data_IF_555690862735
#
_entry.id   IF_555690862735
#
_cell.length_a   1.000
_cell.length_b   1.000
_cell.length_c   1.000
_cell.angle_alpha   90.00
_cell.angle_beta   90.00
_cell.angle_gamma   90.00
#
_symmetry.space_group_name_H-M   'P 1'
#
loop_
_entity.id
_entity.type
_entity.pdbx_description
1 polymer ?
#
# COMPACT_ATOMS: atom_id res chain seq x y z
N UNK A 1 11.61 18.92 30.25
CA UNK A 1 12.06 17.55 29.86
C UNK A 1 10.43 16.65 28.81
N UNK A 2 9.46 17.56 29.08
CA UNK A 2 8.51 17.17 27.92
C UNK A 2 8.37 17.79 27.14
N UNK A 3 8.98 18.59 26.10
CA UNK A 3 9.04 19.39 25.02
C UNK A 3 9.94 18.39 24.22
N UNK A 4 11.15 17.99 24.27
CA UNK A 4 12.29 16.74 23.91
C UNK A 4 11.40 15.63 23.13
N UNK A 5 10.57 15.32 24.09
CA UNK A 5 9.89 13.89 23.80
C UNK A 5 8.56 13.96 22.73
N UNK A 6 8.47 15.54 22.63
CA UNK A 6 7.09 15.49 21.77
C UNK A 6 7.96 15.98 20.62
N UNK A 7 9.13 16.50 20.63
CA UNK A 7 9.78 16.62 19.44
C UNK A 7 10.16 15.41 18.41
N UNK A 8 10.70 14.51 19.82
CA UNK A 8 11.55 12.59 18.68
C UNK A 8 9.90 12.22 18.29
N UNK A 9 8.79 11.96 18.98
CA UNK A 9 8.11 11.34 18.54
C UNK A 9 7.01 12.13 17.06
N UNK A 10 7.27 13.56 17.15
CA UNK A 10 7.12 14.05 15.38
C UNK A 10 7.89 13.41 14.49
N UNK A 11 9.18 13.33 14.72
CA UNK A 11 10.28 12.90 13.86
C UNK A 11 9.91 11.41 13.69
N UNK A 12 9.67 10.80 14.63
CA UNK A 12 9.25 9.74 14.55
C UNK A 12 8.10 8.81 13.13
N UNK A 13 7.08 9.31 13.40
CA UNK A 13 6.23 9.87 12.86
C UNK A 13 6.13 10.09 11.38
N UNK A 14 6.78 11.39 11.21
CA UNK A 14 7.48 11.57 9.68
C UNK A 14 8.12 10.21 9.31
N UNK A 15 8.85 9.92 9.87
CA UNK A 15 9.82 8.74 9.21
C UNK A 15 8.94 7.71 8.97
N UNK A 16 7.61 7.31 9.60
CA UNK A 16 6.83 6.07 9.19
C UNK A 16 6.19 6.48 8.02
N UNK A 17 5.68 8.02 7.73
CA UNK A 17 5.21 8.59 6.42
C UNK A 17 5.89 8.48 5.08
N UNK A 18 7.29 8.77 5.62
CA UNK A 18 8.94 8.38 4.54
C UNK A 18 8.76 6.95 3.71
N UNK A 19 8.59 6.50 5.06
CA UNK A 19 8.53 4.64 4.70
C UNK A 19 7.66 3.98 3.93
N UNK A 20 6.13 4.41 4.75
CA UNK A 20 5.56 4.22 3.85
C UNK A 20 4.99 4.31 2.41
N UNK A 21 5.52 6.13 1.95
CA UNK A 21 5.31 6.42 1.23
C UNK A 21 6.49 5.39 0.31
N UNK A 22 7.53 5.27 0.50
CA UNK A 22 8.67 4.45 -0.47
C UNK A 22 8.11 3.16 -0.65
N UNK A 23 7.74 2.41 0.49
CA UNK A 23 7.06 1.26 0.23
C UNK A 23 6.03 0.86 -0.75
N UNK A 24 4.74 2.00 -0.76
CA UNK A 24 3.60 2.28 -1.44
C UNK A 24 4.30 2.27 -2.96
N UNK A 25 5.27 3.23 -3.09
CA UNK A 25 5.87 3.38 -4.73
C UNK A 25 6.45 2.20 -4.92
N UNK A 26 7.56 1.64 -4.29
CA UNK A 26 8.38 0.43 -4.66
C UNK A 26 7.05 -0.80 -4.59
N UNK A 27 6.18 -0.95 -3.97
CA UNK A 27 4.75 -2.28 -4.53
C UNK A 27 3.82 -1.49 -5.67
N UNK A 28 3.85 -0.27 -5.95
CA UNK A 28 3.16 -0.06 -6.98
C UNK A 28 3.94 -0.78 -8.21
N UNK A 29 5.30 -0.05 -8.41
CA UNK A 29 6.11 -0.59 -9.24
C UNK A 29 6.55 -2.04 -9.76
N UNK A 30 6.54 -2.70 -8.51
CA UNK A 30 6.77 -4.38 -8.43
C UNK A 30 5.45 -4.93 -9.37
N UNK A 31 4.45 -4.85 -8.61
CA UNK A 31 3.01 -5.24 -8.32
C UNK A 31 2.60 -5.03 -10.39
N UNK A 32 3.05 -3.57 -10.89
CA UNK A 32 3.23 -3.07 -12.37
C UNK A 32 3.92 -4.12 -13.54
N UNK A 33 5.06 -4.31 -12.82
CA UNK A 33 6.07 -5.09 -13.70
C UNK A 33 5.41 -6.09 -13.70
N UNK A 34 4.75 -7.00 -12.83
CA UNK A 34 4.63 -8.52 -13.12
C UNK A 34 3.30 -8.93 -13.26
N UNK A 35 2.33 -7.44 -13.14
CA UNK A 35 1.04 -7.85 -14.02
C UNK A 35 0.77 -7.50 -15.53
N UNK A 36 2.03 -6.47 -15.91
CA UNK A 36 2.52 -6.61 -16.80
C UNK A 36 3.58 -7.72 -18.11
N UNK A 37 3.78 -8.74 -17.40
CA UNK A 37 4.46 -9.41 -17.36
C UNK A 37 3.98 -10.73 -17.97
N UNK A 38 2.44 -11.05 -16.74
CA UNK A 38 1.13 -11.83 -16.46
C UNK A 38 0.58 -11.38 -17.96
N UNK A 39 0.26 -10.18 -18.05
CA UNK A 39 -0.95 -9.48 -19.32
C UNK A 39 0.39 -10.32 -20.97
N UNK A 40 1.35 -10.11 -21.23
CA UNK A 40 2.17 -10.64 -22.07
C UNK A 40 2.38 -11.69 -22.39
N UNK A 41 2.29 -12.81 -21.26
CA UNK A 41 2.27 -14.32 -21.66
C UNK A 41 1.51 -14.54 -21.59
N UNK A 42 0.12 -14.03 -20.99
CA UNK A 42 -1.20 -14.48 -21.45
C UNK A 42 -1.53 -14.34 -22.64
N UNK A 43 -1.53 -13.45 -23.12
CA UNK A 43 -1.62 -12.87 -24.38
C UNK A 43 -1.41 -13.98 -25.37
N UNK A 44 -0.10 -14.21 -25.55
CA UNK A 44 1.10 -14.79 -26.03
C UNK A 44 0.07 -16.48 -26.35
N UNK A 45 -0.74 -16.87 -25.44
CA UNK A 45 -2.00 -18.11 -25.46
C UNK A 45 -1.08 -19.06 -25.45
N UNK A 46 0.34 -19.40 -25.67
CA UNK A 46 1.95 -20.18 -25.14
C UNK A 46 1.82 -21.47 -23.97
N UNK A 47 1.54 -19.62 -22.67
CA UNK A 47 1.48 -20.64 -21.62
C UNK A 47 0.29 -20.21 -20.95
N UNK A 48 -0.62 -20.91 -20.25
CA UNK A 48 -0.97 -20.86 -18.88
C UNK A 48 0.11 -21.03 -17.42
N UNK A 49 0.15 -19.62 -17.23
CA UNK A 49 0.82 -20.13 -16.15
C UNK A 49 -0.05 -20.78 -15.03
N UNK A 50 0.61 -21.34 -14.84
CA UNK A 50 0.09 -22.75 -13.04
C UNK A 50 0.17 -21.41 -12.01
N UNK A 51 -0.22 -20.16 -12.64
CA UNK A 51 -0.29 -18.60 -11.28
C UNK A 51 -1.86 -19.15 -11.07
N UNK A 52 -2.24 -19.00 -9.89
CA UNK A 52 -3.47 -19.23 -9.04
C UNK A 52 -4.00 -17.73 -9.59
N UNK A 53 -5.66 -17.86 -9.84
CA UNK A 53 -6.13 -16.75 -10.15
C UNK A 53 -5.97 -15.93 -8.38
N UNK A 54 -6.02 -16.82 -7.17
CA UNK A 54 -5.85 -15.49 -6.09
C UNK A 54 -4.88 -14.97 -6.08
N UNK A 55 -3.67 -15.43 -6.78
CA UNK A 55 -2.10 -14.75 -6.89
C UNK A 55 -2.71 -13.51 -7.61
N UNK A 56 -3.19 -13.65 -8.72
CA UNK A 56 -3.41 -12.52 -9.54
C UNK A 56 -4.40 -11.32 -8.73
N UNK A 57 -5.42 -11.58 -7.60
CA UNK A 57 -6.33 -11.42 -7.12
C UNK A 57 -5.28 -10.66 -6.05
N UNK A 58 -4.71 -10.93 -5.19
CA UNK A 58 -3.31 -10.79 -4.48
C UNK A 58 -2.76 -9.28 -5.13
N UNK A 59 -1.81 -10.11 -5.99
CA UNK A 59 -1.50 -8.32 -6.31
C UNK A 59 -1.85 -6.96 -7.28
N UNK A 60 -3.38 -7.48 -7.47
CA UNK A 60 -4.50 -6.20 -7.71
C UNK A 60 -4.54 -5.78 -6.76
N UNK A 61 -4.47 -6.57 -5.94
CA UNK A 61 -5.48 -5.74 -4.07
C UNK A 61 -4.52 -5.18 -3.75
N UNK A 62 -3.69 -5.28 -3.79
CA UNK A 62 -2.33 -5.11 -3.00
C UNK A 62 -1.89 -3.18 -4.02
N UNK A 63 -1.50 -3.64 -5.32
CA UNK A 63 -1.83 -2.45 -6.32
C UNK A 63 -2.46 -1.40 -5.96
N UNK A 64 -4.04 -1.80 -6.26
CA UNK A 64 -4.91 -0.65 -5.30
C UNK A 64 -4.78 -0.23 -4.26
N UNK A 65 -4.71 -1.30 -3.00
CA UNK A 65 -3.91 -0.50 -1.89
C UNK A 65 -3.02 0.51 -1.88
N UNK A 66 -2.17 -0.15 -2.21
CA UNK A 66 -0.81 1.12 -2.59
C UNK A 66 -1.62 2.68 -3.24
N UNK A 67 -2.07 2.45 -4.17
CA UNK A 67 -2.85 3.55 -4.95
C UNK A 67 -3.44 4.56 -4.53
N UNK A 68 -4.16 4.10 -3.21
CA UNK A 68 -5.24 4.60 -2.51
C UNK A 68 -4.25 5.25 -1.39
N UNK A 69 -3.75 4.78 -0.84
CA UNK A 69 -2.38 5.35 0.32
C UNK A 69 -1.58 6.25 -0.17
N UNK A 70 -1.27 6.10 -1.14
CA UNK A 70 -0.35 7.33 -2.14
C UNK A 70 -0.71 8.45 -1.40
N UNK A 71 -1.76 9.11 -1.79
CA UNK A 71 -2.68 10.49 -2.20
C UNK A 71 -2.39 11.11 -0.56
N UNK A 72 -2.57 10.10 0.46
CA UNK A 72 -2.46 9.94 1.71
C UNK A 72 -1.30 10.38 2.42
N UNK A 73 -0.15 10.02 2.08
CA UNK A 73 1.48 9.63 2.46
C UNK A 73 1.45 11.19 1.95
N UNK A 74 1.37 11.44 0.67
CA UNK A 74 1.81 12.72 -0.48
C UNK A 74 1.28 13.75 0.44
N UNK A 75 -0.12 14.17 0.90
CA UNK A 75 -0.92 15.03 1.72
C UNK A 75 -0.04 15.17 2.98
N UNK A 76 0.48 14.10 3.89
CA UNK A 76 1.09 14.10 5.20
C UNK A 76 2.58 14.43 4.81
N UNK A 77 2.97 14.34 4.07
CA UNK A 77 4.69 14.62 3.82
C UNK A 77 4.56 16.11 3.41
N UNK A 78 3.81 16.82 2.47
CA UNK A 78 3.83 17.92 1.91
C UNK A 78 3.58 18.87 2.73
N UNK A 79 2.92 18.19 3.74
CA UNK A 79 2.04 19.49 4.85
C UNK A 79 2.72 19.31 6.32
N UNK A 80 3.83 18.44 6.41
CA UNK A 80 4.40 18.08 7.76
C UNK A 80 4.85 19.62 8.23
N UNK A 81 4.42 19.49 9.66
CA UNK A 81 4.98 21.02 10.10
C UNK A 81 5.64 20.13 11.37
N UNK A 82 6.64 20.72 11.98
CA UNK A 82 7.21 19.78 13.39
C UNK A 82 6.72 21.07 14.35
N UNK A 83 5.63 21.36 14.09
CA UNK A 83 4.75 23.11 15.22
C UNK A 83 3.33 23.01 14.65
N UNK A 84 2.64 22.52 13.70
CA UNK A 84 1.45 22.28 13.30
C UNK A 84 0.58 21.01 13.62
N UNK A 85 -0.45 21.31 14.34
CA UNK A 85 -2.03 20.26 14.07
C UNK A 85 -2.30 19.95 12.93
N UNK A 86 -2.13 18.97 12.53
CA UNK A 86 -3.05 18.51 11.33
C UNK A 86 -4.79 18.85 11.60
N UNK A 87 -4.96 19.94 10.78
CA UNK A 87 -6.32 20.74 10.73
C UNK A 87 -7.23 19.58 10.16
N UNK A 88 -7.29 18.76 8.95
CA UNK A 88 -7.71 17.66 8.35
C UNK A 88 -7.33 15.89 8.29
N UNK A 89 -7.47 16.05 9.92
CA UNK A 89 -7.16 14.26 9.85
C UNK A 89 -8.45 14.12 9.73
N UNK A 90 -9.87 14.04 10.28
CA UNK A 90 -10.92 13.69 9.59
C UNK A 90 -10.83 13.30 7.91
N UNK A 91 -10.81 14.31 7.10
CA UNK A 91 -10.43 13.61 5.86
C UNK A 91 -9.23 13.20 4.99
N UNK A 92 -8.42 13.69 5.82
CA UNK A 92 -7.34 12.49 5.94
C UNK A 92 -7.46 10.95 5.59
N UNK A 93 -8.33 10.72 7.36
CA UNK A 93 -8.83 9.19 7.27
C UNK A 93 -9.71 8.47 6.17
N UNK A 94 -10.74 9.42 5.43
CA UNK A 94 -11.69 9.07 4.49
C UNK A 94 -10.56 8.87 3.49
N UNK A 95 -9.97 9.29 2.87
CA UNK A 95 -8.55 9.01 1.44
C UNK A 95 -8.24 7.56 1.91
N UNK A 96 -7.77 7.60 3.37
CA UNK A 96 -7.02 6.14 3.46
C UNK A 96 -7.57 5.33 3.83
N UNK A 97 -9.08 5.11 4.34
CA UNK A 97 -10.03 3.90 4.71
C UNK A 97 -9.62 2.72 3.84
N UNK A 98 -10.17 3.50 2.21
CA UNK A 98 -10.16 2.45 0.99
C UNK A 98 -8.59 1.23 1.11
N UNK A 99 -8.01 2.31 1.40
CA UNK A 99 -6.36 1.57 1.07
C UNK A 99 -6.44 0.62 2.75
N UNK A 100 -6.98 0.72 3.57
CA UNK A 100 -6.42 -0.17 4.57
C UNK A 100 -7.81 -1.06 5.01
N UNK A 101 -8.93 -0.98 4.16
CA UNK A 101 -10.00 -2.13 4.16
C UNK A 101 -9.25 -3.08 2.60
N UNK A 102 -8.60 -2.34 2.02
CA UNK A 102 -7.98 -3.55 0.93
C UNK A 102 -6.86 -4.17 1.41
N UNK A 103 -6.08 -3.81 2.26
CA UNK A 103 -4.89 -4.29 3.17
C UNK A 103 -5.76 -5.34 4.19
N UNK A 104 -6.34 -4.83 4.91
CA UNK A 104 -7.17 -6.23 5.56
C UNK A 104 -7.61 -7.74 4.98
N UNK A 105 -7.86 -7.32 3.77
CA UNK A 105 -8.50 -8.27 2.75
C UNK A 105 -7.24 -9.41 2.13
N UNK A 106 -5.98 -8.64 2.59
CA UNK A 106 -4.70 -9.74 2.24
C UNK A 106 -4.42 -11.13 3.15
N UNK A 107 -5.12 -11.29 4.06
CA UNK A 107 -4.62 -12.26 5.42
C UNK A 107 -5.95 -13.20 4.19
N UNK A 108 -6.95 -12.90 3.96
CA UNK A 108 -7.62 -14.35 3.48
C UNK A 108 -7.63 -14.51 1.81
N UNK A 109 -6.86 -13.51 1.13
CA UNK A 109 -6.40 -13.90 -0.14
C UNK A 109 -5.45 -15.04 0.07
N UNK A 110 -4.23 -14.66 1.36
CA UNK A 110 -3.49 -15.33 1.25
C UNK A 110 -3.62 -17.12 2.10
N UNK A 111 -4.73 -17.16 2.53
CA UNK A 111 -5.54 -18.44 3.27
C UNK A 111 -6.21 -18.81 1.63
N UNK A 112 -6.26 -18.24 0.88
CA UNK A 112 -7.07 -18.84 -0.19
C UNK A 112 -6.00 -19.44 -1.21
N UNK A 113 -5.05 -18.85 -1.54
CA UNK A 113 -3.71 -19.40 -2.21
C UNK A 113 -3.18 -20.11 -1.25
N UNK A 114 -3.26 -20.51 -0.03
CA UNK A 114 -3.01 -22.15 0.47
C UNK A 114 -3.37 -23.26 0.31
N UNK A 115 -5.00 -22.67 0.26
CA UNK A 115 -5.68 -23.93 0.23
C UNK A 115 -5.48 -23.78 -1.30
N UNK A 116 -5.35 -23.30 -2.39
CA UNK A 116 -5.17 -23.77 -4.22
C UNK A 116 -3.95 -24.16 -4.08
N UNK A 117 -3.12 -24.36 -3.37
CA UNK A 117 -1.87 -25.21 -3.26
C UNK A 117 -1.63 -26.73 -2.51
N UNK A 118 -2.45 -27.02 -1.52
CA UNK A 118 -2.25 -28.07 -1.54
C UNK A 118 -3.19 -29.21 -2.28
#
# INVERSE_FOLDING_TARGET
MTEQAGAYYKYLVLGEFILSFLCNIFSIFNCSIILIYFYKVFRKKEWRPKVSAFFFALLVNYLLAALFLLPYDIFVLANWRPYASFRNGPMLFWVSVMGHCLIATNPLSVFFLTLDRI
#
